data_IF_572998399507
#
_entry.id   IF_572998399507
#
_cell.length_a   1.000
_cell.length_b   1.000
_cell.length_c   1.000
_cell.angle_alpha   90.00
_cell.angle_beta   90.00
_cell.angle_gamma   90.00
#
_symmetry.space_group_name_H-M   'P 1'
#
loop_
_entity.id
_entity.type
_entity.pdbx_description
1 polymer ?
#
# COMPACT_ATOMS: atom_id res chain seq x y z
N UNK A 1 -13.68 5.73 -9.74
CA UNK A 1 -13.46 7.14 -9.36
C UNK A 1 -14.43 6.94 -8.18
N UNK A 2 -15.97 6.35 -7.90
CA UNK A 2 -16.71 7.12 -7.26
C UNK A 2 -16.30 6.50 -6.04
N UNK A 3 -15.56 5.58 -5.61
CA UNK A 3 -14.74 5.23 -4.44
C UNK A 3 -13.93 5.80 -3.90
N UNK A 4 -13.26 6.79 -4.77
CA UNK A 4 -12.15 7.75 -4.71
C UNK A 4 -13.08 9.17 -4.09
N UNK A 5 -13.74 9.38 -5.03
CA UNK A 5 -14.82 10.61 -4.31
C UNK A 5 -15.55 10.26 -2.53
N UNK A 6 -15.97 9.14 -2.45
CA UNK A 6 -16.32 8.75 -1.07
C UNK A 6 -14.75 8.65 -0.25
N UNK A 7 -13.79 8.17 -1.05
CA UNK A 7 -12.64 8.24 0.20
C UNK A 7 -12.20 9.44 0.45
N UNK A 8 -12.14 10.82 -0.07
CA UNK A 8 -12.30 11.89 -0.34
C UNK A 8 -12.60 12.79 0.58
N UNK A 9 -14.30 12.68 0.41
CA UNK A 9 -15.23 13.22 1.03
C UNK A 9 -15.22 12.59 2.63
N UNK A 10 -14.95 11.63 2.89
CA UNK A 10 -14.45 11.17 4.31
C UNK A 10 -13.50 12.00 5.50
N UNK A 11 -12.75 12.43 4.15
CA UNK A 11 -11.61 12.94 5.40
C UNK A 11 -11.27 14.55 5.30
N UNK A 12 -11.92 15.14 3.74
CA UNK A 12 -11.89 16.78 3.35
C UNK A 12 -12.89 17.35 2.60
N UNK A 13 -13.44 18.45 2.97
CA UNK A 13 -14.76 18.70 2.14
C UNK A 13 -13.69 19.64 1.56
N UNK A 14 -14.38 19.43 0.03
CA UNK A 14 -13.76 20.15 -1.08
C UNK A 14 -15.04 20.04 -2.25
N UNK A 15 -14.98 21.10 -3.22
CA UNK A 15 -16.22 21.08 -4.08
C UNK A 15 -16.17 20.38 -5.53
N UNK A 16 -17.02 19.99 -6.27
CA UNK A 16 -17.31 18.99 -7.38
C UNK A 16 -16.42 19.45 -8.64
N UNK A 17 -16.19 20.66 -8.27
CA UNK A 17 -15.32 21.40 -9.20
C UNK A 17 -13.32 21.25 -8.89
N UNK A 18 -13.24 21.18 -7.68
CA UNK A 18 -12.25 21.01 -7.22
C UNK A 18 -11.94 19.50 -7.37
N UNK A 19 -12.75 18.74 -7.24
CA UNK A 19 -12.44 17.26 -7.36
C UNK A 19 -12.23 16.61 -8.63
N UNK A 20 -13.34 17.56 -9.89
CA UNK A 20 -12.63 17.31 -10.68
C UNK A 20 -11.21 17.64 -11.45
N UNK A 21 -10.65 18.59 -10.91
CA UNK A 21 -9.40 19.16 -11.27
C UNK A 21 -8.22 17.87 -10.61
N UNK A 22 -8.68 17.54 -9.19
CA UNK A 22 -8.17 16.14 -8.84
C UNK A 22 -7.72 15.14 -10.16
N UNK A 23 -8.98 14.52 -10.12
CA UNK A 23 -8.73 13.56 -11.49
C UNK A 23 -8.93 13.74 -12.52
N UNK A 24 -8.50 15.14 -12.98
CA UNK A 24 -8.71 15.49 -14.31
C UNK A 24 -7.34 14.86 -15.22
N UNK A 25 -6.60 14.49 -14.64
CA UNK A 25 -5.37 13.85 -15.14
C UNK A 25 -5.00 12.65 -14.92
N UNK A 26 -5.91 12.07 -14.04
CA UNK A 26 -6.00 10.21 -13.57
C UNK A 26 -6.29 9.40 -14.72
N UNK A 27 -6.20 8.29 -14.74
CA UNK A 27 -6.33 7.16 -15.55
C UNK A 27 -6.07 5.69 -14.73
N UNK A 28 -7.20 4.87 -15.31
CA UNK A 28 -7.27 3.93 -14.50
C UNK A 28 -6.64 2.64 -14.93
N UNK A 29 -5.80 2.10 -13.76
CA UNK A 29 -5.00 0.99 -14.84
C UNK A 29 -5.47 -0.62 -14.11
N UNK A 30 -6.03 -1.40 -14.81
CA UNK A 30 -6.32 -2.41 -14.10
C UNK A 30 -5.46 -3.75 -14.62
N UNK A 31 -5.18 -4.50 -13.39
CA UNK A 31 -4.14 -5.31 -13.76
C UNK A 31 -4.72 -6.86 -13.45
N UNK A 32 -4.73 -7.45 -13.94
CA UNK A 32 -4.48 -8.80 -13.72
C UNK A 32 -3.96 -9.60 -12.60
N UNK A 33 -4.29 -10.64 -11.90
CA UNK A 33 -3.26 -11.32 -11.09
C UNK A 33 -2.26 -11.49 -10.98
N UNK A 34 -0.86 -10.58 -10.91
CA UNK A 34 0.68 -11.10 -10.98
C UNK A 34 0.62 -10.09 -11.92
N UNK A 35 0.17 -9.36 -12.04
CA UNK A 35 0.81 -7.84 -13.26
C UNK A 35 1.30 -6.91 -12.33
N UNK A 36 2.42 -6.49 -12.63
CA UNK A 36 3.24 -5.21 -12.00
C UNK A 36 2.62 -3.99 -12.92
N UNK A 37 2.46 -3.25 -11.20
CA UNK A 37 2.58 -1.58 -11.47
C UNK A 37 3.38 -1.46 -11.57
N UNK A 38 4.50 -1.29 -10.57
CA UNK A 38 6.01 -0.87 -10.60
C UNK A 38 6.66 -2.50 -11.09
N UNK A 39 7.86 -1.86 -11.68
CA UNK A 39 9.07 -3.15 -12.03
C UNK A 39 10.25 -2.37 -11.17
N UNK A 40 11.19 -3.24 -10.38
CA UNK A 40 12.20 -2.70 -9.92
C UNK A 40 13.47 -2.05 -11.45
N UNK A 41 13.89 -1.33 -10.79
CA UNK A 41 14.51 -0.35 -11.88
C UNK A 41 13.64 0.94 -12.90
N UNK A 42 12.22 0.80 -12.94
CA UNK A 42 11.49 1.85 -13.29
C UNK A 42 11.53 2.95 -11.94
N UNK A 43 11.09 4.36 -12.44
CA UNK A 43 11.01 5.09 -11.94
C UNK A 43 9.27 5.36 -11.73
N UNK A 44 9.20 5.88 -10.15
CA UNK A 44 7.68 5.40 -9.86
C UNK A 44 7.22 7.08 -10.18
N UNK A 45 6.68 7.49 -10.70
CA UNK A 45 5.67 8.72 -10.91
C UNK A 45 4.30 9.07 -10.45
N UNK A 46 3.78 8.13 -10.15
CA UNK A 46 1.98 8.64 -9.80
C UNK A 46 1.83 8.62 -8.28
N UNK A 47 0.77 9.09 -7.73
CA UNK A 47 -0.15 8.95 -6.89
C UNK A 47 -0.91 7.65 -6.86
N UNK A 48 -0.70 6.54 -6.67
CA UNK A 48 -2.04 5.49 -7.12
C UNK A 48 -2.59 4.91 -6.18
N UNK A 49 -4.23 4.93 -6.17
CA UNK A 49 -4.78 4.68 -4.92
C UNK A 49 -5.75 2.95 -5.77
N UNK A 50 -5.72 2.40 -4.80
CA UNK A 50 -6.38 1.35 -4.53
C UNK A 50 -7.74 1.50 -4.71
N UNK A 51 -8.95 0.87 -6.46
CA UNK A 51 -10.11 1.19 -6.24
C UNK A 51 -11.11 -0.02 -5.81
N UNK A 52 -10.11 -1.13 -6.12
CA UNK A 52 -10.51 -2.30 -5.78
C UNK A 52 -9.06 -3.32 -5.92
N UNK A 53 -9.76 -4.58 -5.51
CA UNK A 53 -8.28 -5.55 -5.36
C UNK A 53 -7.62 -5.50 -4.22
N UNK A 54 -6.25 -6.21 -4.14
CA UNK A 54 -5.14 -6.19 -3.35
C UNK A 54 -3.93 -6.18 -4.22
N UNK A 55 -3.02 -5.42 -3.69
CA UNK A 55 -1.37 -5.33 -3.59
C UNK A 55 -0.58 -5.45 -2.86
N UNK A 56 0.69 -6.26 -3.86
CA UNK A 56 1.90 -6.63 -2.64
C UNK A 56 3.07 -5.17 -3.32
N UNK A 57 4.15 -5.26 -2.43
CA UNK A 57 5.13 -4.04 -2.56
C UNK A 57 6.17 -5.41 -2.03
N UNK A 58 7.42 -5.35 -2.81
CA UNK A 58 8.10 -6.66 -2.17
C UNK A 58 9.88 -6.05 -3.02
N UNK A 59 10.85 -6.43 -2.46
CA UNK A 59 12.14 -6.64 -3.01
C UNK A 59 12.46 -7.82 -3.09
N UNK A 60 13.62 -7.79 -3.97
CA UNK A 60 14.59 -9.29 -4.33
C UNK A 60 15.55 -9.27 -3.70
N UNK A 61 16.14 -10.27 -3.04
CA UNK A 61 17.70 -10.35 -2.93
C UNK A 61 18.64 -10.88 -3.92
N UNK A 62 19.61 -10.90 -3.24
CA UNK A 62 20.93 -11.80 -4.09
C UNK A 62 20.39 -13.39 -4.30
N UNK A 63 19.83 -13.44 -4.05
CA UNK A 63 19.62 -14.86 -3.56
C UNK A 63 18.05 -15.52 -4.77
N UNK A 64 17.45 -14.27 -4.48
CA UNK A 64 16.13 -14.71 -5.61
C UNK A 64 14.97 -14.54 -5.05
N UNK A 65 15.19 -14.47 -3.22
CA UNK A 65 14.20 -14.42 -2.70
C UNK A 65 12.84 -13.11 -2.66
N UNK A 66 11.98 -13.20 -2.17
CA UNK A 66 10.89 -12.26 -2.39
C UNK A 66 11.11 -11.70 -0.96
N UNK A 67 11.14 -10.75 -0.42
CA UNK A 67 10.78 -9.93 0.83
C UNK A 67 9.35 -9.11 0.91
N UNK A 68 8.44 -9.30 1.23
CA UNK A 68 7.13 -8.53 1.13
C UNK A 68 7.33 -7.31 2.27
N UNK A 69 7.79 -5.92 1.66
CA UNK A 69 7.56 -5.10 2.86
C UNK A 69 6.08 -4.24 2.65
N UNK A 70 5.42 -4.27 2.09
CA UNK A 70 4.34 -3.68 1.74
C UNK A 70 3.01 -4.47 0.97
N UNK A 71 1.73 -4.30 1.36
CA UNK A 71 0.19 -4.70 1.36
C UNK A 71 -0.85 -3.28 1.34
N UNK A 72 -1.62 -3.47 -0.15
CA UNK A 72 -2.59 -2.49 -0.06
C UNK A 72 -3.61 -3.16 -0.76
N UNK A 73 -4.73 -2.71 0.07
CA UNK A 73 -5.98 -3.14 -1.04
C UNK A 73 -7.21 -1.52 -0.69
N UNK A 74 -8.55 -1.54 -1.01
CA UNK A 74 -8.82 -0.80 -1.58
C UNK A 74 -8.78 0.23 -0.53
N UNK A 75 -8.85 2.32 -0.92
CA UNK A 75 -8.92 3.13 -0.19
C UNK A 75 -7.41 3.07 -0.09
N UNK A 76 -6.25 2.46 0.02
CA UNK A 76 -5.19 2.36 0.39
C UNK A 76 -4.27 2.94 -0.89
N UNK A 77 -2.92 3.59 -0.62
CA UNK A 77 -2.12 4.36 -1.43
C UNK A 77 -0.90 3.60 -1.80
N UNK A 78 -0.89 2.52 -2.67
CA UNK A 78 0.61 1.96 -3.38
C UNK A 78 1.51 2.49 -3.93
N UNK A 79 2.81 2.40 -3.52
CA UNK A 79 4.15 3.14 -4.61
C UNK A 79 5.41 2.99 -3.64
N UNK A 80 6.18 3.72 -4.41
CA UNK A 80 7.37 3.73 -3.83
C UNK A 80 7.64 5.53 -3.69
N UNK A 81 7.50 5.83 -2.21
CA UNK A 81 7.93 6.75 -1.87
C UNK A 81 9.02 7.63 -2.14
N UNK A 82 10.36 6.83 -2.40
CA UNK A 82 11.84 7.58 -2.31
C UNK A 82 11.64 7.38 -3.91
N UNK A 83 11.62 6.49 -5.20
CA UNK A 83 11.38 7.07 -6.46
C UNK A 83 10.79 7.74 -6.58
N UNK A 84 9.08 8.26 -6.15
CA UNK A 84 8.13 9.39 -6.41
C UNK A 84 8.76 10.74 -5.98
N UNK A 85 9.91 11.21 -4.77
CA UNK A 85 10.33 12.30 -4.14
C UNK A 85 11.38 12.61 -5.22
N UNK A 86 12.49 11.57 -5.21
CA UNK A 86 13.63 11.59 -5.64
C UNK A 86 14.11 11.52 -7.35
N UNK A 87 13.07 10.93 -7.87
CA UNK A 87 13.40 10.27 -9.34
C UNK A 87 14.16 9.17 -9.27
N UNK A 88 14.73 8.70 -8.23
CA UNK A 88 15.48 7.28 -8.54
C UNK A 88 14.98 6.38 -9.20
N UNK A 89 15.40 5.53 -10.00
CA UNK A 89 14.64 4.09 -9.70
C UNK A 89 14.53 3.59 -8.95
N UNK A 90 13.09 2.57 -8.85
CA UNK A 90 12.61 2.00 -7.57
C UNK A 90 13.33 0.90 -7.43
N UNK A 91 13.85 0.04 -6.44
CA UNK A 91 14.24 -1.03 -5.84
C UNK A 91 13.30 -2.06 -5.29
N UNK A 92 11.97 -1.83 -6.03
CA UNK A 92 10.65 -2.31 -5.61
C UNK A 92 10.32 -2.88 -6.87
N UNK A 93 9.10 -4.26 -7.17
CA UNK A 93 8.60 -4.59 -7.50
C UNK A 93 7.13 -4.49 -6.88
N UNK A 94 6.15 -4.00 -7.34
CA UNK A 94 4.88 -3.89 -7.00
C UNK A 94 3.61 -4.55 -7.73
N UNK A 95 2.54 -5.95 -7.70
CA UNK A 95 2.39 -6.47 -8.66
C UNK A 95 0.74 -6.28 -7.56
N UNK A 96 0.17 -7.46 -8.42
CA UNK A 96 -1.11 -7.86 -8.08
C UNK A 96 -1.60 -9.35 -7.26
N UNK A 97 -1.99 -9.45 -6.14
CA UNK A 97 -2.71 -10.61 -5.73
C UNK A 97 -3.34 -11.01 -6.29
N UNK A 98 -4.45 -10.40 -6.48
CA UNK A 98 -5.65 -10.79 -7.47
C UNK A 98 -6.37 -9.48 -8.27
N UNK A 99 -6.92 -9.71 -9.22
CA UNK A 99 -7.59 -8.88 -10.44
C UNK A 99 -7.90 -7.28 -9.40
N UNK A 100 -7.12 -6.09 -9.75
CA UNK A 100 -7.47 -5.00 -9.02
C UNK A 100 -7.57 -3.77 -10.04
N UNK A 101 -7.88 -2.74 -9.61
CA UNK A 101 -8.14 -1.45 -10.37
C UNK A 101 -7.69 -0.39 -9.24
N UNK A 102 -6.69 0.17 -10.14
CA UNK A 102 -5.77 1.17 -9.64
C UNK A 102 -5.87 2.56 -10.17
N UNK A 103 -6.44 3.65 -9.32
CA UNK A 103 -6.07 4.76 -10.22
C UNK A 103 -5.08 5.65 -10.02
N UNK A 104 -4.37 6.23 -11.01
CA UNK A 104 -3.13 6.57 -11.23
C UNK A 104 -3.39 8.38 -11.85
N UNK A 105 -2.58 9.33 -10.46
CA UNK A 105 -2.41 10.79 -10.95
C UNK A 105 -1.04 10.89 -10.94
N UNK A 106 -0.78 11.32 -12.40
CA UNK A 106 0.57 11.59 -11.96
C UNK A 106 1.08 12.82 -10.97
N UNK A 107 2.35 12.79 -10.75
CA UNK A 107 3.01 13.14 -9.60
C UNK A 107 3.06 14.66 -9.35
N UNK A 108 3.48 15.03 -10.61
CA UNK A 108 2.89 16.50 -11.12
C UNK A 108 1.90 17.58 -11.15
N UNK A 109 0.71 16.80 -12.03
CA UNK A 109 -0.01 17.55 -11.70
C UNK A 109 -1.00 16.87 -10.24
N UNK A 110 -0.43 16.06 -9.36
CA UNK A 110 -1.41 15.94 -7.98
C UNK A 110 -0.47 17.41 -7.57
N UNK A 111 0.71 17.22 -7.32
CA UNK A 111 1.28 18.10 -6.62
C UNK A 111 1.17 19.64 -6.72
N UNK A 112 0.45 20.04 -7.86
CA UNK A 112 0.08 21.37 -8.10
C UNK A 112 -1.40 21.52 -7.66
N UNK A 113 -2.30 20.39 -8.19
CA UNK A 113 -3.58 20.54 -7.30
C UNK A 113 -3.36 20.59 -5.96
N UNK A 114 -2.59 19.73 -5.13
CA UNK A 114 -2.37 20.20 -3.68
C UNK A 114 -1.76 21.51 -3.38
N UNK A 115 -1.21 22.26 -3.84
CA UNK A 115 -1.14 23.45 -3.48
C UNK A 115 -2.15 24.71 -3.88
N UNK A 116 -3.11 24.27 -4.80
CA UNK A 116 -4.26 24.94 -5.29
C UNK A 116 -5.51 24.62 -4.03
N UNK A 117 -5.44 23.69 -3.78
CA UNK A 117 -6.54 23.05 -2.49
C UNK A 117 -5.82 23.02 -1.31
N UNK A 118 -5.48 23.62 -0.56
CA UNK A 118 -4.88 23.75 0.94
C UNK A 118 -5.40 22.50 1.68
N UNK A 119 -7.12 22.41 1.41
CA UNK A 119 -7.59 21.14 2.14
C UNK A 119 -7.09 19.90 1.75
N UNK A 120 -6.89 19.92 0.50
CA UNK A 120 -6.47 18.68 0.24
C UNK A 120 -4.96 18.38 0.83
N UNK A 121 -3.94 19.25 0.25
CA UNK A 121 -2.57 19.36 1.14
C UNK A 121 -2.97 19.14 2.30
N UNK A 122 -3.77 19.54 3.57
CA UNK A 122 -3.59 18.58 4.78
C UNK A 122 -4.31 17.54 4.73
N UNK A 123 -4.96 16.98 3.91
CA UNK A 123 -5.45 15.91 3.98
C UNK A 123 -3.75 14.71 3.83
N UNK A 124 -3.67 15.06 2.84
CA UNK A 124 -2.50 14.53 2.32
C UNK A 124 -0.97 14.54 3.46
N UNK A 125 -0.90 15.49 3.73
CA UNK A 125 -0.15 15.55 5.27
C UNK A 125 -0.36 14.67 6.13
N UNK A 126 -1.56 14.65 6.20
CA UNK A 126 -2.05 13.96 7.45
C UNK A 126 -2.02 12.47 7.26
N UNK A 127 -2.66 12.13 5.70
CA UNK A 127 -1.97 10.78 5.54
C UNK A 127 -0.55 10.35 5.24
N UNK A 128 0.43 11.23 4.86
CA UNK A 128 2.27 10.96 5.17
C UNK A 128 2.40 10.69 7.18
N UNK A 129 1.62 11.38 7.76
CA UNK A 129 2.32 11.77 9.15
C UNK A 129 1.77 9.71 9.90
N UNK A 130 0.65 9.61 9.15
CA UNK A 130 -0.27 8.14 9.62
C UNK A 130 0.74 7.45 9.03
N UNK A 131 1.31 7.42 8.08
CA UNK A 131 2.16 6.44 6.98
C UNK A 131 3.23 6.13 7.92
N UNK A 132 4.15 7.26 8.53
CA UNK A 132 5.38 7.72 9.57
C UNK A 132 5.01 6.71 10.60
N UNK A 133 3.71 7.04 11.18
CA UNK A 133 3.94 6.18 12.46
C UNK A 133 3.45 4.84 12.25
N UNK A 134 2.84 4.76 11.27
CA UNK A 134 2.55 2.79 11.27
C UNK A 134 3.65 2.42 10.67
N UNK A 135 4.89 2.98 9.79
CA UNK A 135 5.97 2.46 9.40
C UNK A 135 6.95 2.10 11.01
N UNK A 136 6.65 3.12 11.96
CA UNK A 136 7.29 2.91 12.99
C UNK A 136 7.30 2.13 14.20
N UNK A 137 5.93 2.14 14.16
CA UNK A 137 5.47 0.85 14.83
C UNK A 137 5.25 -0.38 14.68
N UNK A 138 5.49 -0.79 12.59
CA UNK A 138 5.98 -1.90 12.49
C UNK A 138 7.48 -2.12 12.43
N UNK A 139 8.33 -0.98 12.19
CA UNK A 139 9.86 -1.26 13.14
C UNK A 139 10.16 -2.03 14.41
N UNK A 140 9.23 -0.88 15.36
CA UNK A 140 9.58 -1.50 16.69
C UNK A 140 8.87 -2.82 17.15
N UNK A 141 7.77 -3.39 16.34
CA UNK A 141 7.24 -4.38 16.59
C UNK A 141 8.63 -5.77 15.45
N UNK A 142 9.06 -5.63 14.86
CA UNK A 142 10.09 -6.30 14.13
C UNK A 142 11.03 -6.53 14.75
N UNK A 143 11.32 -5.65 15.55
CA UNK A 143 12.81 -5.54 16.75
C UNK A 143 12.02 -6.12 18.30
N UNK A 144 10.78 -5.62 18.17
CA UNK A 144 10.71 -6.12 19.91
C UNK A 144 9.81 -7.31 20.40
N UNK A 145 8.87 -7.90 18.91
CA UNK A 145 7.54 -8.82 19.41
C UNK A 145 8.28 -10.21 18.90
N UNK A 146 7.94 -11.33 19.14
CA UNK A 146 7.35 -12.79 19.19
C UNK A 146 7.19 -13.01 17.65
N UNK A 147 7.29 -14.36 17.08
CA UNK A 147 6.68 -14.29 15.43
C UNK A 147 5.21 -14.05 16.07
N UNK A 148 4.51 -14.67 17.62
CA UNK A 148 3.32 -14.85 17.89
C UNK A 148 2.39 -13.00 17.91
N UNK A 149 3.44 -12.48 18.74
CA UNK A 149 2.79 -10.89 18.79
C UNK A 149 2.88 -10.54 17.41
N UNK A 150 3.85 -10.38 16.78
CA UNK A 150 3.69 -10.24 15.42
C UNK A 150 2.58 -10.55 14.39
N UNK A 151 2.55 -11.67 14.53
CA UNK A 151 1.03 -12.64 13.80
C UNK A 151 -0.52 -11.60 14.39
N UNK A 152 -0.43 -11.36 15.89
CA UNK A 152 -1.54 -11.06 16.38
C UNK A 152 -1.26 -9.37 16.18
N UNK A 153 -0.33 -8.37 16.53
CA UNK A 153 -0.62 -6.91 15.64
C UNK A 153 -1.37 -7.37 14.04
N UNK A 154 -0.42 -7.77 13.32
CA UNK A 154 -1.27 -8.16 12.10
C UNK A 154 -2.26 -8.38 11.86
N UNK A 155 -3.13 -9.33 12.38
CA UNK A 155 -4.56 -9.24 12.45
C UNK A 155 -5.28 -8.01 12.94
N UNK A 156 -5.07 -8.06 14.00
CA UNK A 156 -6.02 -6.53 14.24
C UNK A 156 -5.51 -5.45 14.00
N UNK A 157 -4.41 -4.93 13.20
CA UNK A 157 -4.50 -3.84 12.76
C UNK A 157 -5.44 -4.69 11.02
N UNK A 158 -5.02 -5.64 10.36
CA UNK A 158 -5.16 -5.17 9.18
C UNK A 158 -5.92 -7.16 8.32
N UNK A 159 -7.01 -7.23 9.78
CA UNK A 159 -7.91 -8.43 9.19
C UNK A 159 -8.47 -8.59 7.76
N UNK A 160 -9.12 -7.95 7.21
CA UNK A 160 -9.21 -7.47 6.03
C UNK A 160 -8.05 -8.40 4.47
N UNK A 161 -6.56 -8.27 5.18
CA UNK A 161 -5.97 -9.03 4.24
C UNK A 161 -6.14 -11.14 4.89
N UNK A 162 -6.32 -10.91 5.72
CA UNK A 162 -5.90 -12.40 6.31
C UNK A 162 -6.73 -13.74 5.68
N UNK A 163 -7.63 -13.42 4.79
CA UNK A 163 -8.38 -14.43 3.67
C UNK A 163 -7.66 -13.80 2.56
N UNK A 164 -7.43 -12.94 1.98
CA UNK A 164 -7.00 -12.45 0.74
C UNK A 164 -5.28 -12.70 0.39
N UNK A 165 -4.77 -12.14 1.28
CA UNK A 165 -3.34 -12.55 0.57
C UNK A 165 -2.55 -14.32 1.12
N UNK A 166 -1.88 -14.89 0.14
CA UNK A 166 -1.54 -16.48 0.88
C UNK A 166 -0.28 -16.04 1.64
N UNK A 167 -0.36 -17.26 3.12
CA UNK A 167 0.15 -17.05 3.93
C UNK A 167 1.54 -17.10 3.98
N UNK A 168 2.49 -17.64 2.38
CA UNK A 168 3.95 -17.48 2.77
C UNK A 168 4.05 -16.16 2.16
N UNK A 169 3.39 -15.00 2.06
CA UNK A 169 3.61 -13.45 1.70
C UNK A 169 2.89 -12.69 2.55
N UNK A 170 1.98 -13.20 3.87
CA UNK A 170 1.89 -12.70 5.23
C UNK A 170 3.37 -12.81 6.17
N UNK A 171 3.86 -14.26 6.12
CA UNK A 171 4.91 -14.78 7.03
C UNK A 171 6.23 -13.59 6.34
N UNK A 172 6.28 -13.87 4.76
CA UNK A 172 7.63 -12.79 4.33
C UNK A 172 7.25 -11.67 4.95
N UNK A 173 6.03 -10.87 4.86
CA UNK A 173 6.01 -9.30 5.68
C UNK A 173 5.97 -9.54 7.13
N UNK A 174 5.51 -10.50 8.03
CA UNK A 174 5.86 -10.30 9.28
C UNK A 174 7.74 -10.81 9.99
N UNK A 175 8.61 -10.87 8.62
CA UNK A 175 9.69 -11.44 8.45
C UNK A 175 9.74 -12.96 9.46
N UNK A 176 8.73 -13.93 9.18
CA UNK A 176 9.25 -15.31 9.98
C UNK A 176 8.55 -16.28 8.65
N UNK A 177 8.84 -17.73 8.78
CA UNK A 177 8.81 -18.52 8.17
C UNK A 177 7.69 -18.87 7.94
N UNK A 178 7.22 -19.46 6.73
CA UNK A 178 5.82 -19.68 6.32
C UNK A 178 5.03 -20.89 7.33
N UNK A 179 6.04 -21.99 7.72
CA UNK A 179 5.98 -23.20 8.87
C UNK A 179 5.77 -22.29 10.04
N UNK A 180 6.18 -21.48 10.18
CA UNK A 180 6.18 -20.66 12.25
C UNK A 180 5.11 -20.09 11.75
N UNK A 181 4.24 -19.98 10.98
CA UNK A 181 3.10 -18.43 10.89
C UNK A 181 1.76 -20.20 10.77
N UNK A 182 2.41 -20.68 9.59
CA UNK A 182 1.65 -21.79 9.98
C UNK A 182 1.10 -22.95 11.92
N UNK A 183 2.28 -23.15 12.52
CA UNK A 183 2.08 -23.44 13.43
C UNK A 183 1.37 -22.71 14.20
N UNK A 184 1.32 -20.89 14.35
CA UNK A 184 0.73 -20.08 15.07
C UNK A 184 -0.64 -20.29 14.94
N UNK A 185 -1.01 -20.14 13.75
CA UNK A 185 -2.24 -20.08 13.45
C UNK A 185 -3.27 -20.99 13.93
N UNK A 186 -2.69 -22.60 13.68
CA UNK A 186 -3.01 -24.16 14.16
C UNK A 186 -2.88 -23.77 15.64
N UNK A 187 -2.24 -23.50 16.86
CA UNK A 187 -2.19 -23.29 17.77
C UNK A 187 -3.27 -22.29 18.29
N UNK A 188 -3.98 -21.20 17.40
CA UNK A 188 -5.26 -20.26 17.55
C UNK A 188 -6.30 -21.14 17.62
N UNK A 189 -6.04 -21.60 16.87
CA UNK A 189 -7.36 -22.99 16.31
C UNK A 189 -7.62 -23.51 17.41
N UNK A 190 -7.18 -24.22 18.29
CA UNK A 190 -7.94 -24.96 19.34
C UNK A 190 -7.70 -24.40 20.88
N UNK A 191 -7.63 -22.87 20.61
CA UNK A 191 -8.09 -22.58 22.19
C UNK A 191 -9.41 -21.63 21.58
#
# INVERSE_FOLDING_TARGET
VDSFRKYIDSRVNITDEEFARIVAAASIKKLRRRQYLLQEGEVWRYQAFVLSGCLRTYSIDEKGQEHVNGLAIENWWPGDCESLVTGIPSKYNIDAIEDSEVLLIPKEHFDRVCDEIPALKDMVNQMYRKGYIAAQNRINAFMSYTAEEKYVFFIRQYAAFANRVPLGMIASYLGITRETLSRIRKGRLKG
#
